data_IF_175702551682
#
_entry.id   IF_175702551682
#
_cell.length_a   1.000
_cell.length_b   1.000
_cell.length_c   1.000
_cell.angle_alpha   90.00
_cell.angle_beta   90.00
_cell.angle_gamma   90.00
#
_symmetry.space_group_name_H-M   'P 1'
#
loop_
_entity.id
_entity.type
_entity.pdbx_description
1 polymer ?
#
# COMPACT_ATOMS: atom_id res chain seq x y z
N UNK A 1 0.45 17.16 5.58
CA UNK A 1 -0.12 18.02 6.17
C UNK A 1 -0.33 17.81 7.75
N UNK A 2 -1.27 16.80 8.49
CA UNK A 2 -1.65 16.54 9.54
C UNK A 2 0.06 15.94 10.62
N UNK A 3 0.81 15.87 10.16
CA UNK A 3 2.30 15.65 11.23
C UNK A 3 3.02 17.08 11.12
N UNK A 4 2.67 17.82 10.30
CA UNK A 4 3.69 19.01 10.49
C UNK A 4 2.56 20.08 10.73
N UNK A 5 1.65 20.41 10.56
CA UNK A 5 0.29 21.50 10.94
C UNK A 5 -0.49 21.07 11.87
N UNK A 6 -0.67 19.64 12.02
CA UNK A 6 -1.94 19.09 13.07
C UNK A 6 -1.37 18.73 14.31
N UNK A 7 -1.93 17.99 14.79
CA UNK A 7 -1.81 17.11 16.36
C UNK A 7 -1.12 15.79 15.84
N UNK A 8 -0.33 15.87 14.86
CA UNK A 8 -0.46 14.44 14.24
C UNK A 8 -0.84 13.20 14.17
N UNK A 9 -0.59 12.12 14.60
CA UNK A 9 -1.33 10.82 14.69
C UNK A 9 -2.03 10.42 16.12
N UNK A 10 -3.06 10.19 16.29
CA UNK A 10 -3.01 9.61 17.82
C UNK A 10 -2.82 7.91 17.79
N UNK A 11 -3.03 7.42 18.91
CA UNK A 11 -2.80 5.95 19.13
C UNK A 11 -3.87 5.22 18.78
N UNK A 12 -5.04 5.46 18.88
CA UNK A 12 -6.22 5.04 17.92
C UNK A 12 -6.21 5.39 16.84
N UNK A 13 -5.70 6.05 16.21
CA UNK A 13 -5.88 6.02 14.77
C UNK A 13 -4.66 5.34 14.05
N UNK A 14 -3.32 4.86 14.63
CA UNK A 14 -2.17 4.20 14.68
C UNK A 14 -2.83 2.75 14.43
N UNK A 15 -3.29 2.62 15.25
CA UNK A 15 -4.09 1.12 15.76
C UNK A 15 -5.13 0.52 14.53
N UNK A 16 -6.05 1.87 14.08
CA UNK A 16 -6.52 1.07 12.96
C UNK A 16 -6.12 1.44 11.63
N UNK A 17 -4.72 1.95 11.31
CA UNK A 17 -3.84 1.64 10.65
C UNK A 17 -3.40 -0.23 10.14
N UNK A 18 -3.29 -0.58 11.26
CA UNK A 18 -2.16 -1.91 11.59
C UNK A 18 -2.81 -2.61 10.40
N UNK A 19 -4.13 -3.18 10.64
CA UNK A 19 -4.55 -4.18 9.62
C UNK A 19 -4.71 -4.02 8.08
N UNK A 20 -4.55 -2.53 7.68
CA UNK A 20 -3.93 -1.87 6.36
C UNK A 20 -2.22 -2.37 6.05
N UNK A 21 -1.37 -2.16 6.98
CA UNK A 21 -0.03 -2.55 6.93
C UNK A 21 0.31 -4.13 6.70
N UNK A 22 -0.74 -4.74 7.37
CA UNK A 22 -0.40 -6.07 7.45
C UNK A 22 -1.26 -6.75 6.15
N UNK A 23 -2.06 -6.26 5.68
CA UNK A 23 -2.60 -6.42 4.27
C UNK A 23 -1.86 -6.11 3.35
N UNK A 24 -1.06 -4.66 3.31
CA UNK A 24 -0.55 -4.92 2.30
C UNK A 24 0.69 -5.67 2.37
N UNK A 25 1.75 -5.80 2.87
CA UNK A 25 2.48 -6.63 3.14
C UNK A 25 2.08 -8.31 2.55
N UNK A 26 1.14 -8.67 2.74
CA UNK A 26 0.65 -9.76 2.23
C UNK A 26 0.65 -9.71 0.64
N UNK A 27 -0.31 -8.46 0.32
CA UNK A 27 -0.80 -8.22 -0.92
C UNK A 27 0.87 -8.46 -1.69
N UNK A 28 1.56 -7.48 -1.23
CA UNK A 28 2.90 -7.65 -1.67
C UNK A 28 3.64 -8.98 -2.12
N UNK A 29 3.88 -9.56 -1.43
CA UNK A 29 4.80 -10.62 -1.13
C UNK A 29 3.85 -11.55 -2.26
N UNK A 30 2.44 -11.57 -2.47
CA UNK A 30 1.78 -12.62 -3.07
C UNK A 30 1.95 -11.95 -4.42
N UNK A 31 2.03 -10.76 -5.00
CA UNK A 31 2.17 -10.15 -6.46
C UNK A 31 3.50 -10.59 -6.57
N UNK A 32 4.79 -10.40 -5.62
CA UNK A 32 6.02 -10.39 -6.33
C UNK A 32 6.13 -12.48 -6.59
N UNK A 33 5.30 -13.31 -5.97
CA UNK A 33 5.22 -14.73 -6.33
C UNK A 33 4.62 -14.16 -7.56
N UNK A 34 3.29 -13.87 -7.89
CA UNK A 34 2.74 -13.97 -9.20
C UNK A 34 3.79 -13.21 -10.07
N UNK A 35 4.38 -12.44 -9.98
CA UNK A 35 5.09 -12.01 -11.09
C UNK A 35 6.19 -13.34 -10.84
N UNK A 36 6.68 -13.68 -10.32
CA UNK A 36 7.72 -15.20 -10.81
C UNK A 36 7.26 -16.17 -11.34
N UNK A 37 5.86 -16.47 -11.63
CA UNK A 37 5.38 -17.20 -12.37
C UNK A 37 5.42 -16.84 -13.66
N UNK A 38 4.93 -15.60 -13.71
CA UNK A 38 4.63 -15.01 -15.20
C UNK A 38 6.11 -14.49 -15.76
N UNK A 39 7.16 -14.31 -15.51
CA UNK A 39 8.44 -14.09 -15.20
C UNK A 39 9.28 -15.29 -15.81
N UNK A 40 9.00 -16.39 -15.13
CA UNK A 40 9.62 -17.81 -15.19
C UNK A 40 11.07 -17.79 -14.77
N UNK A 41 10.93 -17.31 -13.38
CA UNK A 41 11.92 -17.06 -12.32
C UNK A 41 11.48 -18.43 -10.74
N UNK A 42 12.38 -19.15 -11.21
CA UNK A 42 12.44 -19.97 -10.36
C UNK A 42 12.83 -20.01 -9.05
N UNK A 43 12.15 -20.42 -7.78
CA UNK A 43 12.70 -20.06 -6.50
C UNK A 43 14.00 -20.55 -6.39
N UNK A 44 15.18 -19.94 -5.52
CA UNK A 44 16.40 -21.02 -4.97
C UNK A 44 15.93 -21.77 -4.08
N UNK A 45 15.53 -21.83 -3.06
CA UNK A 45 15.02 -22.69 -2.09
C UNK A 45 13.52 -23.93 -3.00
N UNK A 46 13.27 -24.69 -2.77
CA UNK A 46 12.30 -25.54 -3.26
C UNK A 46 11.48 -25.40 -2.53
N UNK A 47 11.63 -25.19 -0.78
CA UNK A 47 10.75 -25.02 0.14
C UNK A 47 10.13 -23.88 0.47
N UNK A 48 10.26 -22.45 -0.84
CA UNK A 48 9.84 -21.56 -0.59
C UNK A 48 8.33 -21.61 -1.36
N UNK A 49 8.29 -22.82 -2.29
CA UNK A 49 7.06 -22.89 -3.09
C UNK A 49 6.33 -23.36 -1.30
N UNK A 50 6.16 -24.35 -0.87
CA UNK A 50 5.21 -24.40 0.61
C UNK A 50 4.66 -23.15 0.75
N UNK A 51 5.98 -22.42 1.26
CA UNK A 51 5.60 -20.99 1.79
C UNK A 51 4.51 -19.79 0.98
N UNK A 52 5.13 -20.15 -0.57
CA UNK A 52 4.09 -19.34 -1.22
C UNK A 52 2.43 -19.90 -1.63
N UNK A 53 2.33 -21.38 -1.65
CA UNK A 53 1.17 -21.66 -1.48
C UNK A 53 0.69 -21.28 -0.08
N UNK A 54 0.82 -21.61 1.07
CA UNK A 54 0.44 -21.22 2.32
C UNK A 54 -0.01 -19.91 2.55
N UNK A 55 0.73 -18.45 1.77
CA UNK A 55 0.00 -17.38 1.47
C UNK A 55 -0.79 -17.05 0.50
N UNK A 56 -0.63 -17.65 -0.46
CA UNK A 56 -1.57 -17.53 -1.28
C UNK A 56 -3.01 -18.69 -1.03
N UNK A 57 -3.31 -19.88 -0.20
CA UNK A 57 -4.39 -19.99 0.75
C UNK A 57 -4.74 -19.48 1.60
N UNK A 58 -3.95 -18.57 2.33
CA UNK A 58 -4.32 -17.87 3.72
C UNK A 58 -5.51 -17.23 3.21
N UNK A 59 -6.10 -16.85 2.11
CA UNK A 59 -7.66 -15.56 1.97
C UNK A 59 -7.54 -15.72 0.39
N UNK A 60 -8.90 -16.17 -0.10
CA UNK A 60 -9.87 -16.86 -1.30
C UNK A 60 -10.66 -15.65 -1.58
N UNK A 61 -10.96 -14.57 -0.21
CA UNK A 61 -11.74 -13.80 -0.72
C UNK A 61 -11.35 -12.57 -0.28
N UNK A 62 -11.36 -11.42 -1.44
CA UNK A 62 -11.03 -10.39 -0.98
C UNK A 62 -11.77 -9.69 0.37
N UNK A 63 -12.44 -9.71 0.64
CA UNK A 63 -13.65 -9.34 2.12
C UNK A 63 -13.13 -9.74 2.73
N UNK A 64 -12.22 -10.80 3.31
CA UNK A 64 -12.02 -11.03 4.62
C UNK A 64 -10.85 -10.05 5.33
N UNK A 65 -10.27 -9.71 4.12
CA UNK A 65 -8.91 -8.54 4.38
C UNK A 65 -9.59 -7.13 5.76
N UNK A 66 -10.83 -7.12 6.06
CA UNK A 66 -11.20 -5.93 7.04
C UNK A 66 -10.80 -6.92 8.79
N UNK A 67 -10.51 -7.56 8.56
CA UNK A 67 -10.39 -8.50 9.77
C UNK A 67 -9.14 -9.32 10.36
N UNK A 68 -7.61 -8.90 9.60
CA UNK A 68 -6.22 -9.21 9.45
C UNK A 68 -5.71 -8.10 10.93
N UNK A 69 -6.23 -8.75 12.13
CA UNK A 69 -5.51 -8.03 13.63
C UNK A 69 -4.42 -8.40 13.45
N UNK A 70 -3.30 -9.65 13.18
CA UNK A 70 -2.73 -9.95 13.90
C UNK A 70 -1.61 -10.43 12.06
N UNK A 71 0.02 -10.89 12.50
CA UNK A 71 0.67 -11.48 11.02
C UNK A 71 0.59 -12.48 12.30
N UNK A 72 0.36 -13.56 11.88
CA UNK A 72 0.90 -15.15 12.98
C UNK A 72 2.87 -15.10 12.30
N UNK A 73 2.97 -16.02 13.69
CA UNK A 73 4.59 -16.33 13.59
C UNK A 73 4.68 -17.31 12.18
N UNK A 74 3.55 -18.18 11.87
CA UNK A 74 3.75 -18.58 10.35
C UNK A 74 3.87 -18.33 9.30
N UNK A 75 2.97 -16.83 9.24
CA UNK A 75 3.10 -15.79 7.79
C UNK A 75 3.89 -15.07 8.64
N UNK A 76 4.44 -14.77 9.21
CA UNK A 76 5.83 -14.20 9.64
C UNK A 76 6.92 -14.73 9.19
N UNK A 77 7.06 -15.62 9.38
CA UNK A 77 8.16 -16.69 9.20
C UNK A 77 7.98 -17.09 7.30
N UNK A 78 7.40 -17.61 6.72
CA UNK A 78 6.95 -17.66 5.43
C UNK A 78 7.25 -16.64 4.48
N UNK A 79 6.95 -15.21 5.19
CA UNK A 79 7.38 -13.76 4.35
C UNK A 79 9.07 -13.66 4.67
N UNK A 80 9.22 -13.85 5.98
CA UNK A 80 11.56 -13.80 5.80
C UNK A 80 11.54 -14.98 5.12
N UNK A 81 11.11 -15.88 4.86
CA UNK A 81 11.85 -16.67 4.01
C UNK A 81 11.74 -16.35 2.58
N UNK A 82 10.60 -16.01 2.23
CA UNK A 82 10.52 -15.52 0.59
C UNK A 82 10.76 -14.64 0.50
N UNK A 83 11.12 -13.73 1.39
CA UNK A 83 12.03 -12.27 1.12
C UNK A 83 13.88 -12.32 1.17
N UNK A 84 14.04 -13.00 1.76
CA UNK A 84 15.35 -14.04 1.75
C UNK A 84 16.11 -14.93 0.46
N UNK A 85 14.76 -15.10 -0.30
CA UNK A 85 15.15 -15.58 -1.36
C UNK A 85 15.99 -15.04 -2.93
N UNK A 86 16.99 -15.77 -3.44
CA UNK A 86 17.58 -15.19 -4.01
C UNK A 86 16.41 -14.73 -5.33
N UNK A 87 15.68 -15.70 -5.88
CA UNK A 87 14.08 -15.40 -7.01
C UNK A 87 13.74 -14.64 -6.75
N UNK A 88 13.13 -14.46 -5.38
CA UNK A 88 12.36 -13.51 -4.80
C UNK A 88 12.81 -11.91 -5.34
N UNK A 89 14.13 -11.78 -5.02
CA UNK A 89 14.97 -10.79 -5.12
C UNK A 89 15.42 -10.11 -6.37
N UNK A 90 15.42 -11.64 -7.41
CA UNK A 90 15.84 -11.28 -8.74
C UNK A 90 14.19 -10.94 -9.35
N UNK A 91 13.23 -11.06 -8.84
CA UNK A 91 11.53 -11.04 -9.26
C UNK A 91 11.53 -9.12 -8.95
N UNK A 92 12.18 -8.79 -7.98
CA UNK A 92 11.86 -7.33 -7.16
C UNK A 92 12.36 -6.58 -8.09
N UNK A 93 13.87 -6.91 -8.52
CA UNK A 93 14.55 -6.15 -9.00
C UNK A 93 13.45 -5.48 -10.51
N UNK A 94 13.19 -6.12 -11.06
CA UNK A 94 12.38 -6.10 -12.17
C UNK A 94 10.90 -5.98 -11.98
N UNK A 95 10.48 -5.19 -10.84
CA UNK A 95 9.60 -4.73 -10.02
C UNK A 95 8.84 -3.82 -10.76
N UNK A 96 9.68 -3.21 -12.22
CA UNK A 96 8.64 -2.23 -13.16
C UNK A 96 8.02 -2.79 -14.16
N UNK A 97 8.04 -4.29 -14.46
CA UNK A 97 7.65 -5.05 -15.28
C UNK A 97 6.38 -5.59 -14.61
N UNK A 98 5.24 -5.63 -13.52
CA UNK A 98 4.20 -5.40 -12.98
C UNK A 98 4.37 -4.60 -12.33
N UNK A 99 3.16 -4.04 -11.68
CA UNK A 99 2.14 -3.38 -10.41
C UNK A 99 2.69 -3.73 -9.01
N UNK A 100 3.23 -2.93 -8.29
CA UNK A 100 3.91 -3.21 -6.92
C UNK A 100 3.80 -2.13 -6.20
N UNK A 101 3.38 -2.17 -5.26
CA UNK A 101 3.30 -0.76 -3.97
C UNK A 101 4.94 -0.36 -3.58
N UNK A 102 5.59 0.68 -3.92
CA UNK A 102 6.94 1.90 -3.53
C UNK A 102 7.39 1.27 -2.27
N UNK A 103 6.44 1.20 -1.81
CA UNK A 103 6.45 1.26 0.08
C UNK A 103 7.11 -0.52 0.25
N UNK A 104 6.86 -1.58 -0.77
CA UNK A 104 7.17 -3.12 -0.75
C UNK A 104 8.42 -3.44 0.00
N UNK A 105 8.98 -2.52 -0.31
CA UNK A 105 10.85 -2.95 0.18
C UNK A 105 10.53 -2.13 1.59
N UNK A 106 10.23 -1.20 2.16
CA UNK A 106 10.27 -1.01 3.15
C UNK A 106 9.78 -1.47 4.29
N UNK A 107 8.20 -2.27 4.15
CA UNK A 107 7.89 -2.99 4.72
C UNK A 107 8.00 -4.24 5.18
N UNK A 108 8.57 -5.31 3.99
CA UNK A 108 9.14 -6.61 3.69
C UNK A 108 10.73 -6.57 4.35
N UNK A 109 11.39 -5.11 4.26
CA UNK A 109 12.72 -5.03 5.88
C UNK A 109 12.34 -4.85 7.21
N UNK A 110 11.65 -4.71 6.79
CA UNK A 110 11.04 -4.21 8.72
C UNK A 110 10.14 -5.24 9.32
N UNK A 111 9.95 -6.32 8.36
CA UNK A 111 8.83 -7.47 8.65
C UNK A 111 8.99 -7.63 10.31
N UNK A 112 10.51 -7.95 10.56
CA UNK A 112 10.54 -8.60 11.90
C UNK A 112 10.36 -6.80 13.00
N UNK A 113 9.87 -5.82 12.89
CA UNK A 113 9.56 -4.66 13.56
C UNK A 113 8.12 -4.97 14.16
N UNK A 114 6.95 -5.14 12.48
CA UNK A 114 6.06 -5.03 12.21
C UNK A 114 4.86 -6.54 13.12
N UNK A 115 5.72 -7.12 13.03
CA UNK A 115 5.46 -8.53 13.19
C UNK A 115 5.08 -8.68 14.90
N UNK A 116 5.63 -7.97 15.73
CA UNK A 116 5.81 -7.65 17.09
C UNK A 116 4.35 -7.79 17.70
N UNK A 117 4.08 -8.45 18.96
CA UNK A 117 3.09 -8.16 19.05
C UNK A 117 2.04 -7.14 19.80
N UNK A 118 3.52 -6.12 20.47
CA UNK A 118 3.31 -4.79 20.53
C UNK A 118 3.59 -4.22 19.67
N UNK A 119 3.46 -4.02 18.32
CA UNK A 119 3.91 -3.30 17.39
C UNK A 119 2.70 -2.03 17.47
N UNK A 120 3.52 -0.51 17.20
CA UNK A 120 2.51 0.66 16.81
C UNK A 120 3.04 1.07 16.23
N UNK A 121 2.87 1.29 14.63
CA UNK A 121 2.70 1.83 13.66
C UNK A 121 3.86 3.49 13.66
N UNK A 122 4.85 3.72 13.21
CA UNK A 122 6.03 5.10 13.44
C UNK A 122 4.46 5.75 12.55
N UNK A 123 5.02 7.09 12.12
CA UNK A 123 4.65 8.35 11.08
C UNK A 123 5.34 7.93 9.86
N UNK A 124 6.44 7.22 9.74
CA UNK A 124 6.71 6.68 8.46
C UNK A 124 6.38 5.26 7.68
N UNK A 125 5.61 4.38 8.51
CA UNK A 125 4.75 3.36 8.28
C UNK A 125 3.15 3.91 7.86
N UNK A 126 2.44 5.16 8.52
CA UNK A 126 1.38 5.36 8.34
C UNK A 126 1.93 6.47 6.90
N UNK A 127 2.58 6.90 6.84
CA UNK A 127 2.95 7.47 5.46
C UNK A 127 3.31 6.97 4.31
N UNK A 128 3.58 5.78 4.52
CA UNK A 128 4.10 4.47 3.06
C UNK A 128 3.01 3.81 2.73
N UNK A 129 1.88 3.26 4.43
CA UNK A 129 0.74 2.25 4.06
C UNK A 129 -0.12 3.17 2.95
N UNK A 130 -0.30 2.04 1.72
CA UNK A 130 -1.33 2.39 1.02
C UNK A 130 -3.05 1.96 1.12
N UNK A 131 -3.36 3.61 1.81
CA UNK A 131 -5.17 3.07 2.26
C UNK A 131 -5.65 3.86 0.99
N UNK A 132 -6.49 3.16 0.30
CA UNK A 132 -7.42 4.24 -0.68
C UNK A 132 -8.46 4.98 0.09
N UNK A 133 -8.45 6.04 -0.47
CA UNK A 133 -9.36 6.93 -0.01
C UNK A 133 -11.26 7.10 -0.65
N UNK A 134 -11.45 6.28 0.15
CA UNK A 134 -13.43 6.03 -0.39
C UNK A 134 -14.11 7.03 -0.36
N UNK A 135 -13.71 8.44 1.04
CA UNK A 135 -14.34 9.16 1.46
C UNK A 135 -14.01 10.58 1.60
N UNK A 136 -14.56 11.29 1.17
CA UNK A 136 -14.32 12.93 1.16
C UNK A 136 -13.76 12.87 2.19
N UNK A 137 -12.45 13.17 2.49
CA UNK A 137 -11.90 13.55 4.08
C UNK A 137 -11.82 15.53 3.71
N UNK A 138 -11.79 15.89 4.95
CA UNK A 138 -11.87 17.28 5.12
C UNK A 138 -11.09 17.49 6.22
N UNK A 139 -9.87 18.18 6.58
CA UNK A 139 -9.19 18.89 7.29
C UNK A 139 -9.05 20.33 7.72
N UNK A 140 -9.42 20.55 8.30
CA UNK A 140 -9.13 22.25 9.12
C UNK A 140 -7.49 22.39 9.63
N UNK A 141 -7.16 23.27 9.06
CA UNK A 141 -5.41 23.80 9.55
C UNK A 141 -5.82 25.34 9.67
N UNK A 142 -5.05 25.61 11.17
CA UNK A 142 -5.00 27.10 11.44
C UNK A 142 -3.64 27.35 11.46
N UNK A 143 -3.18 27.97 10.78
CA UNK A 143 -1.95 29.14 10.97
C UNK A 143 -1.97 30.45 11.32
N UNK A 144 -0.92 31.02 11.83
CA UNK A 144 -1.04 32.64 12.54
C UNK A 144 -1.85 33.50 11.87
N UNK A 145 -1.51 33.68 10.56
CA UNK A 145 -2.45 34.20 9.64
C UNK A 145 -3.67 34.22 8.54
N UNK A 146 -4.20 32.56 8.71
CA UNK A 146 -4.50 32.24 7.48
C UNK A 146 -5.53 30.17 8.35
N UNK A 147 -6.77 30.57 7.91
CA UNK A 147 -7.27 29.21 8.25
C UNK A 147 -7.49 28.31 6.55
N UNK A 148 -6.69 27.02 6.63
CA UNK A 148 -6.59 26.54 5.63
C UNK A 148 -7.99 24.86 6.04
N UNK A 149 -9.05 24.89 4.85
CA UNK A 149 -9.76 23.55 4.26
C UNK A 149 -8.78 22.69 3.70
N UNK A 150 -8.32 21.77 4.17
CA UNK A 150 -8.21 20.70 2.95
C UNK A 150 -9.25 20.06 3.05
N UNK A 151 -9.56 19.67 1.36
CA UNK A 151 -10.18 18.25 0.94
C UNK A 151 -9.47 17.30 0.48
N UNK A 152 -9.23 16.06 0.72
CA UNK A 152 -9.05 15.00 0.01
C UNK A 152 -9.52 13.96 -0.51
N UNK A 153 -9.83 13.72 -1.92
CA UNK A 153 -10.71 12.78 -2.89
C UNK A 153 -10.02 11.74 -3.70
N UNK A 154 -10.80 10.42 -2.99
CA UNK A 154 -10.41 9.61 -4.12
C UNK A 154 -10.50 9.74 -5.39
N UNK A 155 -9.11 9.50 -6.21
CA UNK A 155 -8.80 9.49 -7.19
C UNK A 155 -8.62 8.94 -8.61
N UNK A 156 -9.33 7.37 -7.80
CA UNK A 156 -9.80 6.11 -8.59
C UNK A 156 -11.22 6.56 -9.50
N UNK A 157 -11.39 6.01 -10.12
CA UNK A 157 -12.57 5.58 -11.39
C UNK A 157 -13.86 6.03 -10.35
N UNK A 158 -14.06 5.36 -9.65
CA UNK A 158 -15.47 5.06 -8.99
C UNK A 158 -15.22 6.14 -7.95
N UNK A 159 -14.57 6.53 -7.71
CA UNK A 159 -14.84 7.75 -6.68
C UNK A 159 -14.61 8.92 -7.40
N UNK A 160 -14.30 9.30 -8.37
CA UNK A 160 -14.37 11.07 -8.91
C UNK A 160 -15.65 11.36 -9.37
N UNK A 161 -16.72 10.25 -8.97
CA UNK A 161 -18.19 10.87 -9.17
C UNK A 161 -18.38 11.98 -8.01
N UNK A 162 -17.84 11.65 -6.84
CA UNK A 162 -17.58 12.29 -5.83
C UNK A 162 -17.32 14.06 -5.81
N UNK A 163 -16.53 13.98 -6.87
CA UNK A 163 -15.89 15.26 -6.84
C UNK A 163 -16.45 16.61 -6.43
N UNK A 164 -17.74 16.96 -7.49
CA UNK A 164 -18.89 17.37 -7.79
C UNK A 164 -18.99 17.79 -6.84
N UNK A 165 -19.12 17.48 -5.81
CA UNK A 165 -19.25 17.77 -4.08
C UNK A 165 -18.71 18.64 -2.76
N UNK A 166 -17.48 18.63 -3.72
CA UNK A 166 -15.97 19.28 -3.31
C UNK A 166 -15.85 20.79 -3.82
N UNK A 167 -16.11 21.30 -5.11
CA UNK A 167 -15.64 22.47 -5.75
C UNK A 167 -16.42 23.70 -4.80
N UNK A 168 -17.80 23.64 -4.22
CA UNK A 168 -17.42 24.49 -3.56
C UNK A 168 -17.30 25.42 -3.24
N UNK A 169 -16.98 26.63 -3.36
CA UNK A 169 -15.86 27.93 -2.69
C UNK A 169 -14.44 27.75 -2.28
N UNK A 170 -13.85 26.65 -3.59
CA UNK A 170 -12.88 26.31 -3.56
C UNK A 170 -11.91 27.83 -3.95
N UNK A 171 -10.74 27.89 -3.11
CA UNK A 171 -10.01 28.85 -3.22
C UNK A 171 -8.32 28.49 -4.28
N UNK A 172 -8.22 27.26 -3.78
CA UNK A 172 -7.33 26.71 -4.84
C UNK A 172 -7.34 25.10 -5.10
N UNK A 173 -6.42 24.37 -6.59
CA UNK A 173 -6.47 22.90 -6.84
C UNK A 173 -5.38 22.65 -6.63
N UNK A 174 -4.84 21.40 -5.80
CA UNK A 174 -3.33 21.11 -6.05
C UNK A 174 -3.90 19.88 -6.36
N UNK A 175 -3.43 19.44 -7.98
CA UNK A 175 -3.44 18.22 -8.53
C UNK A 175 -2.39 17.54 -8.67
N UNK A 176 -2.42 16.65 -7.85
CA UNK A 176 -1.36 14.90 -7.72
C UNK A 176 -0.76 14.65 -9.06
N UNK A 177 0.59 14.54 -9.64
CA UNK A 177 0.35 13.13 -11.13
C UNK A 177 1.91 12.31 -10.19
N UNK A 178 1.96 10.91 -10.36
CA UNK A 178 2.93 10.61 -10.13
C UNK A 178 4.06 10.27 -11.35
N UNK A 179 5.11 10.80 -11.04
CA UNK A 179 6.29 10.85 -11.84
C UNK A 179 6.86 9.53 -12.46
N UNK A 180 6.73 8.62 -11.31
CA UNK A 180 7.16 6.79 -11.39
C UNK A 180 5.89 6.41 -12.40
N UNK A 181 5.23 6.84 -12.51
CA UNK A 181 4.17 5.42 -12.99
C UNK A 181 3.94 5.75 -14.66
N UNK A 182 5.31 6.58 -15.45
CA UNK A 182 5.01 6.92 -16.63
C UNK A 182 5.17 5.45 -16.91
N UNK A 183 5.67 4.72 -17.42
CA UNK A 183 5.30 3.18 -17.91
C UNK A 183 4.50 1.99 -17.24
N UNK A 184 2.96 2.37 -16.20
CA UNK A 184 2.36 1.89 -16.19
C UNK A 184 1.23 1.88 -16.54
N UNK A 185 0.65 0.58 -16.19
CA UNK A 185 -0.63 0.54 -16.65
C UNK A 185 -1.50 0.65 -15.78
N UNK A 186 -2.87 1.44 -15.92
CA UNK A 186 -3.79 1.74 -14.84
C UNK A 186 -4.40 -0.13 -14.30
N UNK A 187 -4.07 0.06 -12.77
CA UNK A 187 -4.87 -1.15 -12.14
C UNK A 187 -6.12 -1.66 -12.69
N UNK A 188 -6.94 -0.39 -12.73
CA UNK A 188 -8.39 -1.49 -13.08
C UNK A 188 -8.94 -1.06 -14.80
N UNK A 189 -7.64 -1.09 -15.37
CA UNK A 189 -7.72 -1.10 -17.11
C UNK A 189 -6.39 -1.26 -17.60
N UNK A 190 -5.66 -3.19 -17.19
CA UNK A 190 -4.42 -3.17 -18.06
C UNK A 190 -3.82 -2.80 -19.02
N UNK A 191 -5.03 -2.80 -20.10
CA UNK A 191 -4.73 -2.42 -21.33
C UNK A 191 -4.41 -1.10 -21.90
N UNK A 192 -4.73 -0.12 -20.64
CA UNK A 192 -4.89 1.54 -20.76
C UNK A 192 -2.83 2.07 -20.08
N UNK A 193 -2.37 2.85 -20.68
CA UNK A 193 -0.92 3.06 -19.88
C UNK A 193 -1.66 4.04 -19.02
N UNK A 194 -0.89 4.39 -17.63
CA UNK A 194 -1.38 5.73 -16.10
C UNK A 194 -0.88 6.78 -17.52
N UNK A 195 -0.49 7.24 -18.21
CA UNK A 195 0.02 8.24 -19.31
C UNK A 195 0.04 7.72 -20.62
N UNK A 196 -1.10 8.25 -21.06
CA UNK A 196 -1.38 7.81 -22.45
C UNK A 196 -1.24 9.35 -23.01
N UNK A 197 -0.71 9.52 -24.07
CA UNK A 197 -0.66 11.14 -25.01
C UNK A 197 0.19 11.89 -24.47
N UNK A 198 1.62 11.92 -23.76
CA UNK A 198 2.58 13.08 -23.49
C UNK A 198 3.12 12.85 -25.09
#
# INVERSE_FOLDING_TARGET
MKLIHGHGFKEEEKHRIIPFIYKQIIIVVRCICRAMENLRINFENTKNEEYARFLNSLNSNVHDFDHISTLSTDTTTAIKHLWSDKGIQVCYSRRREYSLTDSAKYFLDNIDRISQANFIPTDDDILRVRIPTTDIVQEDFQFPNARLRVIDVGGQRTERRKWIHCFDNVTSIIFLASLIEYDQNIADEPSAQVYKDF
#
